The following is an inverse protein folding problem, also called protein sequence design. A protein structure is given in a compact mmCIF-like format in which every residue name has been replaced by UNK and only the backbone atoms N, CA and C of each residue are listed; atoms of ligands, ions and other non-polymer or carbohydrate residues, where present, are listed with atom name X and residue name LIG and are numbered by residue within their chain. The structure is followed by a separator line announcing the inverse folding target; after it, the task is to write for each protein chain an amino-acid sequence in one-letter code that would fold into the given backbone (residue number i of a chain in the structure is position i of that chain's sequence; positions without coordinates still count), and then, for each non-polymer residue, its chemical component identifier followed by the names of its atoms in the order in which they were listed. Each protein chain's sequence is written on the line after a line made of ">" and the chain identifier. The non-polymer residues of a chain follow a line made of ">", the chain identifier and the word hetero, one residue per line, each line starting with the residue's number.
data_IF_430378686666
#
_entry.id   IF_430378686666
#
_cell.length_a   1.000
_cell.length_b   1.000
_cell.length_c   1.000
_cell.angle_alpha   90.00
_cell.angle_beta   90.00
_cell.angle_gamma   90.00
#
_symmetry.space_group_name_H-M   'P 1'
#
loop_
_entity.id
_entity.type
_entity.pdbx_description
1 polymer ?
#
# COMPACT_ATOMS: atom_id res chain seq x y z
N UNK A 1 30.91 -44.08 1.59
CA UNK A 1 29.90 -42.93 2.27
C UNK A 1 29.50 -42.76 1.54
N UNK A 2 28.30 -42.79 0.56
CA UNK A 2 27.13 -42.48 -0.04
C UNK A 2 25.99 -41.35 0.60
N UNK A 3 26.74 -39.84 0.50
CA UNK A 3 25.78 -38.86 1.08
C UNK A 3 23.92 -38.98 0.41
N UNK A 4 22.96 -39.23 1.49
CA UNK A 4 22.04 -39.44 0.91
C UNK A 4 21.16 -37.68 0.96
N UNK A 5 21.37 -37.64 -0.19
CA UNK A 5 20.66 -36.51 -1.00
C UNK A 5 18.85 -36.47 -0.37
N UNK A 6 18.74 -35.38 0.58
CA UNK A 6 17.31 -35.35 0.56
C UNK A 6 16.32 -34.79 0.06
N UNK A 7 15.20 -35.82 -0.36
CA UNK A 7 14.38 -35.51 -1.74
C UNK A 7 14.34 -34.02 -1.26
N UNK A 8 14.11 -33.49 -2.67
CA UNK A 8 13.54 -31.71 -2.88
C UNK A 8 12.45 -31.96 -2.61
N UNK A 9 11.43 -32.63 -2.41
CA UNK A 9 10.08 -32.18 -1.96
C UNK A 9 10.45 -32.41 -0.91
N UNK A 10 10.89 -32.64 0.35
CA UNK A 10 10.81 -32.59 1.32
C UNK A 10 11.39 -31.30 1.95
N UNK A 11 12.28 -31.02 1.21
CA UNK A 11 12.84 -29.38 1.84
C UNK A 11 12.23 -28.63 0.65
N UNK A 12 11.32 -28.72 0.07
CA UNK A 12 10.14 -27.46 -0.51
C UNK A 12 9.01 -27.34 0.45
N UNK A 13 8.72 -28.63 0.81
CA UNK A 13 7.32 -28.47 2.13
C UNK A 13 7.61 -28.32 3.39
N UNK A 14 8.93 -28.55 3.71
CA UNK A 14 9.42 -27.84 5.03
C UNK A 14 9.30 -26.29 4.94
N UNK A 15 10.21 -25.82 4.17
CA UNK A 15 10.18 -24.42 3.62
C UNK A 15 8.77 -23.94 3.39
N UNK A 16 7.76 -24.61 2.76
CA UNK A 16 6.53 -23.99 3.06
C UNK A 16 5.99 -23.74 4.36
N UNK A 17 5.77 -24.86 5.07
CA UNK A 17 5.51 -24.96 6.39
C UNK A 17 5.86 -24.01 7.14
N UNK A 18 7.29 -23.55 7.33
CA UNK A 18 7.93 -22.83 7.93
C UNK A 18 7.72 -21.09 7.52
N UNK A 19 7.44 -20.78 6.57
CA UNK A 19 6.84 -19.60 5.91
C UNK A 19 5.61 -19.48 6.43
N UNK A 20 4.83 -20.34 6.33
CA UNK A 20 3.32 -20.40 6.41
C UNK A 20 3.51 -19.89 7.65
N UNK A 21 4.17 -20.77 9.21
CA UNK A 21 3.97 -20.61 10.07
C UNK A 21 4.19 -18.93 10.48
N UNK A 22 5.50 -19.38 9.86
CA UNK A 22 5.58 -17.53 10.10
C UNK A 22 4.59 -16.27 10.03
N UNK A 23 3.59 -16.43 8.74
CA UNK A 23 2.84 -15.80 8.07
C UNK A 23 1.86 -15.64 9.38
N UNK A 24 1.34 -16.97 10.00
CA UNK A 24 0.07 -16.97 10.44
C UNK A 24 0.77 -16.34 11.97
N UNK A 25 2.01 -16.40 12.74
CA UNK A 25 2.25 -15.78 13.56
C UNK A 25 2.13 -14.50 13.30
N UNK A 26 2.80 -13.96 12.12
CA UNK A 26 2.76 -12.09 11.89
C UNK A 26 1.54 -11.73 11.63
N UNK A 27 0.77 -12.30 11.43
CA UNK A 27 -0.90 -11.90 11.58
C UNK A 27 -1.46 -11.91 12.52
N UNK A 28 -1.53 -12.96 13.66
CA UNK A 28 -2.22 -13.17 14.50
C UNK A 28 -1.30 -11.91 15.84
N UNK A 29 -0.68 -11.15 15.84
CA UNK A 29 0.38 -10.39 16.32
C UNK A 29 -0.34 -9.34 15.75
N UNK A 30 -0.59 -8.91 14.17
CA UNK A 30 -0.44 -7.84 13.63
C UNK A 30 -2.60 -7.49 13.95
N UNK A 31 -3.24 -8.97 14.04
CA UNK A 31 -4.85 -8.55 14.76
C UNK A 31 -5.17 -8.29 16.35
N UNK A 32 -3.85 -8.95 16.68
CA UNK A 32 -4.21 -8.31 18.17
C UNK A 32 -3.66 -6.91 18.62
N UNK A 33 -2.83 -6.27 18.12
CA UNK A 33 -2.26 -4.56 18.02
C UNK A 33 -3.44 -3.96 17.19
N UNK A 34 -4.29 -4.16 16.27
CA UNK A 34 -5.18 -3.40 15.93
C UNK A 34 -6.51 -3.35 16.70
N UNK A 35 -6.57 -1.80 17.37
CA UNK A 35 -7.87 -1.32 18.28
C UNK A 35 -8.72 -1.14 17.07
N UNK A 36 -9.43 -2.07 16.70
CA UNK A 36 -10.42 -1.60 16.24
C UNK A 36 -11.90 -1.01 17.01
N UNK A 37 -11.78 -0.15 16.90
CA UNK A 37 -13.08 0.59 17.92
C UNK A 37 -14.18 0.04 17.82
N UNK A 38 -14.32 -0.30 19.42
CA UNK A 38 -15.24 -1.35 19.73
C UNK A 38 -16.82 -0.69 19.00
N UNK A 39 -17.69 -1.10 17.72
CA UNK A 39 -18.77 -1.43 18.00
C UNK A 39 -19.63 -0.56 19.49
N UNK A 40 -20.23 0.30 19.31
CA UNK A 40 -20.54 1.03 20.31
C UNK A 40 -21.84 0.24 20.54
N UNK A 41 -22.21 -1.12 21.46
CA UNK A 41 -23.18 -1.97 21.64
C UNK A 41 -24.05 -0.86 22.43
N UNK A 42 -25.34 -0.35 22.30
CA UNK A 42 -26.46 0.26 22.63
C UNK A 42 -26.40 -0.17 24.10
N UNK A 43 -25.96 1.01 24.80
CA UNK A 43 -26.09 0.59 26.40
C UNK A 43 -27.41 0.87 26.85
N UNK A 44 -27.99 -0.63 27.79
CA UNK A 44 -28.70 -0.42 28.49
C UNK A 44 -29.66 1.08 29.07
N UNK A 45 -31.09 1.22 29.09
CA UNK A 45 -31.77 1.77 29.44
C UNK A 45 -30.78 2.86 30.42
N UNK A 46 -30.83 4.42 30.33
CA UNK A 46 -30.41 4.87 31.74
C UNK A 46 -31.50 5.08 32.89
N UNK A 47 -31.04 4.64 33.77
CA UNK A 47 -31.58 4.96 35.00
C UNK A 47 -32.10 6.22 35.23
N UNK A 48 -33.05 7.17 35.13
CA UNK A 48 -34.11 8.39 34.76
C UNK A 48 -33.40 9.19 36.25
N UNK A 49 -33.34 8.14 37.21
CA UNK A 49 -32.57 8.79 38.83
C UNK A 49 -30.81 9.60 38.62
N UNK A 50 -29.92 9.21 37.71
CA UNK A 50 -29.31 9.84 38.29
C UNK A 50 -29.26 10.88 36.90
N UNK A 51 -28.60 12.16 37.61
CA UNK A 51 -28.11 13.07 37.15
C UNK A 51 -27.12 13.11 36.03
N UNK A 52 -27.22 13.28 34.54
CA UNK A 52 -26.53 13.03 33.55
C UNK A 52 -25.87 14.28 33.53
N UNK A 53 -24.28 14.12 34.20
CA UNK A 53 -22.67 14.99 34.50
C UNK A 53 -22.29 15.39 33.21
N UNK A 54 -22.42 14.56 32.15
CA UNK A 54 -21.80 15.30 30.82
C UNK A 54 -23.02 15.13 29.96
N UNK A 55 -22.52 16.69 29.12
CA UNK A 55 -23.22 17.54 28.38
C UNK A 55 -23.90 16.87 27.05
N UNK A 56 -24.54 17.11 26.46
CA UNK A 56 -24.68 16.02 25.20
C UNK A 56 -23.82 16.62 24.24
N UNK A 57 -23.27 17.58 24.14
CA UNK A 57 -21.79 18.41 22.97
C UNK A 57 -20.48 17.80 23.71
N UNK A 58 -20.48 16.99 24.60
CA UNK A 58 -19.08 16.45 25.24
C UNK A 58 -18.12 15.55 24.21
N UNK A 59 -16.67 16.01 24.56
CA UNK A 59 -15.76 15.32 22.86
C UNK A 59 -16.08 14.18 23.65
N UNK A 60 -16.21 13.25 25.07
CA UNK A 60 -16.19 11.96 25.48
C UNK A 60 -16.78 11.21 24.71
N UNK A 61 -18.44 11.80 23.98
CA UNK A 61 -19.34 11.00 23.15
C UNK A 61 -19.15 10.78 21.62
N UNK A 62 -17.89 11.42 21.76
CA UNK A 62 -16.72 11.34 19.80
C UNK A 62 -15.64 10.58 19.99
N UNK A 63 -15.50 9.72 21.14
CA UNK A 63 -13.69 9.06 21.74
C UNK A 63 -13.20 9.04 19.98
N UNK A 64 -13.78 8.47 19.02
CA UNK A 64 -13.01 8.58 17.91
C UNK A 64 -12.56 9.58 17.07
N UNK A 65 -13.02 10.61 17.39
CA UNK A 65 -12.92 11.71 16.39
C UNK A 65 -11.25 12.96 17.49
N UNK A 66 -11.73 12.72 18.41
CA UNK A 66 -10.72 13.02 19.33
C UNK A 66 -9.36 12.51 19.54
N UNK A 67 -9.54 10.82 19.52
CA UNK A 67 -8.19 10.42 19.32
C UNK A 67 -7.94 10.64 17.71
N UNK A 68 -8.62 10.23 16.55
CA UNK A 68 -7.90 11.05 15.95
C UNK A 68 -7.05 11.98 15.54
N UNK A 69 -7.83 12.84 16.26
CA UNK A 69 -7.24 14.00 15.90
C UNK A 69 -5.64 14.28 16.72
N UNK A 70 -5.94 13.43 17.93
CA UNK A 70 -4.74 13.72 19.04
C UNK A 70 -3.36 13.03 17.98
N UNK A 71 -4.11 11.47 17.75
CA UNK A 71 -3.18 11.09 16.67
C UNK A 71 -2.29 11.64 15.68
N UNK A 72 -3.09 12.81 14.66
CA UNK A 72 -2.66 13.05 13.56
C UNK A 72 -1.52 14.53 14.35
N UNK A 73 -1.98 14.93 15.04
CA UNK A 73 -1.06 15.98 16.27
C UNK A 73 0.29 15.14 16.32
N UNK A 74 0.20 14.35 17.08
CA UNK A 74 1.60 13.35 17.82
C UNK A 74 1.87 12.94 16.48
N UNK A 75 1.51 12.24 15.11
CA UNK A 75 1.67 11.83 14.17
C UNK A 75 2.76 13.03 13.22
N UNK A 76 1.96 14.43 13.11
CA UNK A 76 2.75 15.82 12.43
C UNK A 76 3.67 16.29 13.07
N UNK A 77 3.99 15.96 14.62
CA UNK A 77 5.35 16.36 15.50
C UNK A 77 6.13 15.55 15.27
N UNK A 78 6.05 14.45 15.11
CA UNK A 78 7.24 13.01 14.27
C UNK A 78 7.66 13.24 13.28
N UNK A 79 6.61 13.44 12.29
CA UNK A 79 7.32 13.99 11.00
C UNK A 79 7.84 15.28 10.99
N UNK A 80 8.39 16.36 11.76
CA UNK A 80 8.77 17.24 11.74
C UNK A 80 10.37 16.62 11.93
N UNK A 81 10.83 15.92 12.01
CA UNK A 81 12.46 15.61 12.00
C UNK A 81 12.88 15.08 10.47
N UNK A 82 11.65 14.73 9.89
CA UNK A 82 11.80 14.52 8.45
C UNK A 82 11.61 15.82 7.62
N UNK A 83 10.62 16.00 7.94
CA UNK A 83 10.65 17.94 7.03
C UNK A 83 11.68 18.44 7.27
N UNK A 84 12.73 18.31 8.63
CA UNK A 84 13.85 19.52 8.93
C UNK A 84 14.79 18.59 8.15
N UNK A 85 15.23 17.60 7.71
CA UNK A 85 16.47 16.53 7.09
C UNK A 85 16.49 16.93 5.63
N UNK A 86 15.01 18.08 4.82
CA UNK A 86 14.64 18.06 3.42
C UNK A 86 15.14 19.16 3.38
N UNK A 87 15.75 19.29 2.23
CA UNK A 87 16.23 20.64 1.68
C UNK A 87 15.56 21.66 1.01
N UNK A 88 16.00 22.62 0.39
CA UNK A 88 14.79 23.67 0.19
C UNK A 88 14.53 23.30 -1.14
N UNK A 89 14.63 22.40 -1.87
CA UNK A 89 14.47 22.14 -3.52
C UNK A 89 13.84 21.22 -3.71
N UNK A 90 13.65 20.40 -2.39
CA UNK A 90 12.46 18.91 -2.25
C UNK A 90 11.55 19.55 -1.81
N UNK A 91 10.48 18.43 -1.95
CA UNK A 91 8.96 18.80 -1.38
C UNK A 91 8.66 17.66 -0.83
N UNK A 92 7.58 17.67 0.49
CA UNK A 92 6.78 16.61 1.18
C UNK A 92 5.42 16.75 1.25
N UNK A 93 4.89 15.50 0.59
CA UNK A 93 3.24 16.35 1.69
C UNK A 93 2.86 14.70 1.61
N UNK A 94 2.07 15.03 3.09
CA UNK A 94 1.68 13.51 3.99
C UNK A 94 0.22 13.74 4.15
N UNK A 95 -0.75 12.95 3.72
CA UNK A 95 -1.90 12.95 4.15
C UNK A 95 -2.61 11.78 4.33
N UNK A 96 -3.66 11.67 5.36
CA UNK A 96 -4.28 10.46 6.23
C UNK A 96 -5.56 10.61 5.36
N UNK A 97 -6.20 9.79 4.61
CA UNK A 97 -7.38 9.87 4.42
C UNK A 97 -7.96 11.27 3.80
N UNK A 98 -7.47 11.71 2.90
CA UNK A 98 -7.56 13.21 2.24
C UNK A 98 -7.05 14.40 2.65
N UNK A 99 -7.05 13.82 4.37
CA UNK A 99 -6.84 15.44 5.51
C UNK A 99 -5.22 15.08 5.11
N UNK A 100 -4.10 16.25 4.55
CA UNK A 100 -2.99 16.62 5.01
C UNK A 100 -2.56 16.85 6.86
N UNK A 101 -1.92 16.04 6.39
CA UNK A 101 -0.93 16.27 8.07
C UNK A 101 -0.14 17.24 7.82
N UNK A 102 0.96 17.01 6.85
CA UNK A 102 2.57 17.58 6.59
C UNK A 102 2.36 18.67 5.50
N UNK A 103 2.78 19.76 5.19
CA UNK A 103 3.06 19.67 3.89
C UNK A 103 4.75 20.84 3.48
N UNK A 104 5.49 20.49 3.07
CA UNK A 104 6.89 21.35 2.67
C UNK A 104 6.78 21.27 1.11
N UNK A 105 6.76 22.61 1.31
CA UNK A 105 7.00 23.02 -0.30
C UNK A 105 5.66 22.21 -1.66
N UNK A 106 4.97 21.92 -1.07
CA UNK A 106 4.05 20.95 -1.91
C UNK A 106 3.73 21.28 -2.92
N UNK A 107 3.99 22.65 -3.37
CA UNK A 107 3.19 23.11 -5.07
C UNK A 107 4.15 23.55 -5.54
N UNK A 108 5.73 23.30 -5.08
CA UNK A 108 6.91 23.59 -5.80
C UNK A 108 7.43 22.71 -6.64
N UNK A 109 7.87 23.23 -8.11
CA UNK A 109 7.68 22.12 -9.37
C UNK A 109 9.57 21.74 -8.90
N UNK A 110 9.53 20.32 -9.10
CA UNK A 110 10.58 19.09 -8.69
C UNK A 110 10.26 18.16 -10.02
N UNK A 111 11.92 17.87 -10.20
CA UNK A 111 12.16 16.86 -10.79
C UNK A 111 11.62 15.36 -9.68
N UNK A 112 10.39 14.61 -11.02
CA UNK A 112 9.95 13.76 -9.79
C UNK A 112 10.31 12.07 -10.47
N UNK A 113 12.03 12.21 -10.96
CA UNK A 113 12.98 11.30 -11.09
C UNK A 113 11.75 9.54 -11.70
N UNK A 114 11.56 8.71 -11.07
CA UNK A 114 10.86 7.70 -11.14
C UNK A 114 9.47 7.48 -10.51
N UNK A 115 8.97 8.80 -10.14
CA UNK A 115 7.25 8.62 -9.34
C UNK A 115 6.65 9.70 -10.97
N UNK A 116 7.48 9.55 -12.09
CA UNK A 116 6.92 9.62 -13.21
C UNK A 116 5.81 8.28 -13.88
N UNK A 117 6.57 7.53 -13.33
CA UNK A 117 5.55 6.07 -13.66
C UNK A 117 4.77 6.00 -13.20
N UNK A 118 4.27 6.75 -12.26
CA UNK A 118 2.87 6.73 -11.61
C UNK A 118 1.76 7.39 -12.52
N UNK A 119 2.30 8.65 -13.23
CA UNK A 119 1.34 8.91 -14.24
C UNK A 119 1.31 8.44 -15.60
N UNK A 120 2.53 7.94 -16.17
CA UNK A 120 2.48 7.33 -17.05
C UNK A 120 1.63 5.75 -17.06
N UNK A 121 1.78 5.35 -15.69
CA UNK A 121 0.95 3.79 -15.75
C UNK A 121 -0.62 4.30 -15.46
N UNK A 122 -0.66 5.16 -14.93
CA UNK A 122 -2.32 5.44 -14.74
C UNK A 122 -2.37 5.85 -16.34
N UNK A 123 -1.80 6.65 -17.06
CA UNK A 123 -2.22 6.73 -18.64
C UNK A 123 -2.19 5.46 -19.83
N UNK A 124 -1.40 4.73 -19.25
CA UNK A 124 -1.21 3.81 -19.89
C UNK A 124 -2.23 2.69 -19.06
N UNK A 125 -3.17 2.73 -18.36
CA UNK A 125 -3.93 1.72 -18.02
C UNK A 125 -4.84 2.39 -19.10
N UNK A 126 -5.57 3.72 -18.77
CA UNK A 126 -7.05 4.62 -19.34
C UNK A 126 -6.63 4.27 -21.00
N UNK A 127 -5.66 4.35 -21.86
CA UNK A 127 -5.01 4.21 -23.03
C UNK A 127 -5.28 3.48 -23.71
N UNK A 128 -4.20 1.64 -23.01
CA UNK A 128 -3.92 0.77 -23.32
C UNK A 128 -5.53 -0.22 -22.87
N UNK A 129 -5.80 0.08 -21.70
CA UNK A 129 -6.14 -0.91 -20.78
C UNK A 129 -5.63 -1.81 -20.31
N UNK A 130 -6.29 -2.93 -19.16
CA UNK A 130 -4.91 -3.80 -18.37
C UNK A 130 -4.96 -5.24 -18.98
N UNK A 131 -5.25 -5.21 -20.37
CA UNK A 131 -5.40 -6.61 -20.93
C UNK A 131 -4.35 -6.13 -22.21
N UNK A 132 -3.84 -4.84 -22.16
CA UNK A 132 -2.88 -4.32 -23.65
C UNK A 132 -1.36 -5.62 -23.49
N UNK A 133 -1.44 -5.97 -24.59
CA UNK A 133 0.12 -6.67 -24.87
C UNK A 133 0.90 -6.34 -26.48
N UNK A 134 1.77 -5.94 -25.77
CA UNK A 134 2.95 -5.53 -26.95
C UNK A 134 3.24 -6.90 -27.87
N UNK A 135 3.04 -6.60 -29.56
CA UNK A 135 2.88 -7.57 -30.44
C UNK A 135 4.99 -7.45 -30.83
N UNK A 136 5.62 -8.55 -31.16
CA UNK A 136 6.82 -8.58 -31.69
C UNK A 136 6.45 -9.22 -33.30
N UNK A 137 6.89 -8.87 -33.89
CA UNK A 137 6.48 -9.85 -35.20
C UNK A 137 7.54 -10.10 -36.14
N UNK A 138 7.85 -11.17 -36.84
CA UNK A 138 8.30 -11.61 -37.74
C UNK A 138 7.86 -11.62 -39.26
N UNK A 139 8.20 -11.11 -40.25
CA UNK A 139 7.43 -11.28 -41.63
C UNK A 139 8.47 -11.05 -42.82
N UNK A 140 8.20 -11.83 -43.97
CA UNK A 140 8.69 -12.62 -44.56
C UNK A 140 7.94 -13.21 -45.84
N UNK A 141 8.26 -13.50 -46.99
CA UNK A 141 7.92 -14.21 -47.77
C UNK A 141 8.70 -15.64 -47.50
N UNK A 142 8.07 -16.76 -47.44
CA UNK A 142 8.28 -18.18 -47.43
C UNK A 142 8.35 -18.42 -48.65
N UNK A 143 8.97 -18.92 -50.07
CA UNK A 143 8.87 -19.66 -51.13
C UNK A 143 8.89 -21.08 -50.62
N UNK A 144 8.63 -21.86 -52.60
CA UNK A 144 8.57 -23.35 -52.03
C UNK A 144 10.05 -23.91 -51.36
N UNK A 145 10.03 -24.98 -50.63
CA UNK A 145 10.74 -25.66 -49.53
C UNK A 145 11.32 -25.07 -48.93
N UNK A 146 10.52 -24.22 -48.28
CA UNK A 146 10.52 -23.29 -47.38
C UNK A 146 11.78 -22.19 -46.91
N UNK A 147 12.17 -21.96 -48.04
CA UNK A 147 12.98 -20.76 -48.71
C UNK A 147 12.58 -19.34 -48.53
N UNK A 148 13.24 -18.65 -47.58
CA UNK A 148 12.76 -17.08 -47.93
C UNK A 148 12.61 -17.00 -49.05
N UNK A 149 12.06 -15.66 -49.65
CA UNK A 149 11.89 -15.21 -50.80
C UNK A 149 12.28 -13.45 -50.04
N UNK A 150 13.54 -12.77 -50.22
CA UNK A 150 14.17 -11.55 -50.24
C UNK A 150 14.28 -11.37 -48.16
N UNK A 151 13.64 -9.86 -48.26
CA UNK A 151 14.44 -10.15 -46.89
C UNK A 151 13.15 -10.53 -45.93
N UNK A 152 13.87 -10.73 -44.80
CA UNK A 152 12.73 -11.34 -43.43
C UNK A 152 12.77 -9.93 -41.99
N UNK A 153 12.16 -9.77 -41.85
CA UNK A 153 12.03 -8.60 -40.89
C UNK A 153 11.43 -8.57 -39.74
N UNK A 154 12.26 -8.37 -38.62
CA UNK A 154 11.53 -8.19 -37.25
C UNK A 154 11.18 -6.76 -36.88
N UNK A 155 9.99 -6.60 -36.57
CA UNK A 155 8.87 -5.67 -35.94
C UNK A 155 8.71 -5.52 -34.96
#
# INVERSE_FOLDING_TARGET
>A
MGKRGGSPVIVATSVAIVVGMALAVLWQWSETRSTVDADPTIAAPADPRIALATPVLSLRRTPGLLARQLNLDDFAAELGAVVDDIDASSCLSVSVDGQTVVAHNASAPVVPASTMKLIVAAVALDVLGPGYQFTTSVNGVVGAEGVVEGDLTLL
#
